data_IF_202809328297
#
_entry.id   IF_202809328297
#
_cell.length_a   1.000
_cell.length_b   1.000
_cell.length_c   1.000
_cell.angle_alpha   90.00
_cell.angle_beta   90.00
_cell.angle_gamma   90.00
#
_symmetry.space_group_name_H-M   'P 1'
#
loop_
_entity.id
_entity.type
_entity.pdbx_description
1 polymer ?
#
# COMPACT_ATOMS: atom_id res chain seq x y z
N UNK A 1 0.66 17.76 -5.13
CA UNK A 1 1.39 17.26 -4.44
C UNK A 1 2.48 16.46 -4.10
N UNK A 2 3.45 15.80 -4.03
CA UNK A 2 4.50 14.58 -3.89
C UNK A 2 5.13 15.80 -2.33
N UNK A 3 4.90 14.45 -1.36
CA UNK A 3 5.64 14.81 -0.12
C UNK A 3 5.85 13.25 0.38
N UNK A 4 7.08 13.37 0.65
CA UNK A 4 7.94 12.31 1.39
C UNK A 4 7.89 12.24 2.78
N UNK A 5 7.56 13.69 3.47
CA UNK A 5 7.67 13.88 5.12
C UNK A 5 6.28 13.24 5.58
N UNK A 6 5.15 12.78 4.58
CA UNK A 6 3.93 12.62 4.59
C UNK A 6 3.71 10.85 4.32
N UNK A 7 3.41 10.19 5.88
CA UNK A 7 3.17 9.09 5.66
C UNK A 7 1.75 8.52 4.80
N UNK A 8 0.47 8.87 5.08
CA UNK A 8 -0.25 9.22 4.09
C UNK A 8 -0.88 9.85 3.49
N UNK A 9 -1.38 9.68 2.11
CA UNK A 9 -2.20 10.85 1.08
C UNK A 9 -3.72 11.61 1.22
N UNK A 10 -3.61 12.52 1.13
CA UNK A 10 -4.94 13.56 1.65
C UNK A 10 -4.93 14.26 1.02
N UNK A 11 -6.10 14.86 0.99
CA UNK A 11 -7.09 15.16 -0.36
C UNK A 11 -7.98 16.38 0.37
N UNK A 12 -7.90 17.40 -0.06
CA UNK A 12 -8.61 18.83 0.35
C UNK A 12 -10.13 18.35 -0.09
N UNK A 13 -10.93 18.49 0.66
CA UNK A 13 -12.20 18.63 0.82
C UNK A 13 -12.96 19.32 -0.35
N UNK A 14 -12.31 20.63 -0.52
CA UNK A 14 -12.85 20.95 -1.84
C UNK A 14 -12.66 20.85 -3.03
N UNK A 15 -11.22 20.00 -3.31
CA UNK A 15 -10.91 19.56 -4.14
C UNK A 15 -11.42 18.18 -4.65
N UNK A 16 -11.84 17.15 -3.37
CA UNK A 16 -13.02 16.08 -3.80
C UNK A 16 -14.19 16.29 -4.27
N UNK A 17 -14.82 17.22 -4.15
CA UNK A 17 -15.76 17.77 -4.64
C UNK A 17 -16.29 18.07 -5.92
N UNK A 18 -14.57 18.13 -6.47
CA UNK A 18 -14.52 18.88 -7.83
C UNK A 18 -13.87 17.30 -8.67
N UNK A 19 -14.07 15.70 -8.15
CA UNK A 19 -13.61 14.98 -8.78
C UNK A 19 -14.92 14.04 -8.83
N UNK A 20 -14.95 12.81 -9.80
CA UNK A 20 -15.70 11.90 -9.82
C UNK A 20 -15.24 10.94 -8.55
N UNK A 21 -15.56 10.70 -7.20
CA UNK A 21 -15.43 10.08 -6.46
C UNK A 21 -16.01 8.23 -5.60
N UNK A 22 -15.43 7.89 -5.47
CA UNK A 22 -16.44 6.74 -4.53
C UNK A 22 -17.02 7.07 -3.64
N UNK A 23 -18.10 6.45 -2.51
CA UNK A 23 -18.91 6.94 -1.33
C UNK A 23 -17.35 6.60 -0.60
N UNK A 24 -17.73 8.17 -0.18
CA UNK A 24 -16.63 8.58 1.70
C UNK A 24 -17.12 7.30 2.18
N UNK A 25 -15.91 6.13 2.99
CA UNK A 25 -15.94 6.03 4.16
C UNK A 25 -15.50 6.68 5.68
N UNK A 26 -16.82 6.90 6.09
CA UNK A 26 -16.92 7.62 7.27
C UNK A 26 -15.63 6.78 8.01
N UNK A 27 -15.09 8.17 8.42
CA UNK A 27 -13.60 7.23 9.17
C UNK A 27 -13.18 8.68 10.02
N UNK A 28 -13.58 9.39 11.18
CA UNK A 28 -12.63 10.19 11.99
C UNK A 28 -11.54 10.34 12.09
N UNK A 29 -10.39 10.58 12.35
CA UNK A 29 -9.29 10.56 12.79
C UNK A 29 -8.23 11.32 12.75
N UNK A 30 -7.46 11.82 13.69
CA UNK A 30 -6.57 12.89 14.07
C UNK A 30 -4.60 12.44 13.55
N UNK A 31 -4.38 12.99 12.84
CA UNK A 31 -2.62 13.02 12.04
C UNK A 31 -1.96 14.09 12.51
N UNK A 32 -0.72 13.61 13.46
CA UNK A 32 0.05 14.29 14.08
C UNK A 32 0.95 15.10 12.70
N UNK A 33 1.32 16.63 12.50
CA UNK A 33 2.04 17.10 11.65
C UNK A 33 3.33 16.63 12.29
N UNK A 34 4.19 17.45 10.86
CA UNK A 34 5.45 17.35 11.08
C UNK A 34 6.40 18.00 12.18
N UNK A 35 5.64 19.40 12.79
CA UNK A 35 5.98 20.36 13.92
C UNK A 35 5.51 19.05 15.40
N UNK A 36 5.21 17.85 15.29
CA UNK A 36 5.37 17.33 16.46
C UNK A 36 4.24 17.53 17.59
N UNK A 37 3.56 18.82 17.18
CA UNK A 37 2.81 19.74 18.30
C UNK A 37 1.26 19.57 17.65
N UNK A 38 0.78 19.86 16.05
CA UNK A 38 -0.12 20.52 15.47
C UNK A 38 -0.94 19.05 14.86
N UNK A 39 -2.33 18.94 14.88
CA UNK A 39 -2.99 17.76 14.59
C UNK A 39 -3.41 18.38 13.46
N UNK A 40 -4.23 17.75 12.35
CA UNK A 40 -5.31 17.95 11.83
C UNK A 40 -6.48 16.69 11.02
N UNK A 41 -7.32 17.54 11.44
CA UNK A 41 -9.06 15.83 11.48
C UNK A 41 -8.92 15.14 10.05
N UNK A 42 -8.53 14.00 9.69
CA UNK A 42 -9.26 13.31 9.10
C UNK A 42 -10.57 13.02 9.10
N UNK A 43 -11.70 13.94 8.04
CA UNK A 43 -13.37 13.34 8.34
C UNK A 43 -13.72 12.32 7.85
N UNK A 44 -12.89 11.59 6.85
CA UNK A 44 -13.11 10.19 6.38
C UNK A 44 -11.84 9.76 5.49
N UNK A 45 -12.05 8.64 4.26
CA UNK A 45 -11.54 7.98 3.56
C UNK A 45 -12.13 7.91 2.36
N UNK A 46 -11.64 8.04 1.35
CA UNK A 46 -12.45 7.78 -0.07
C UNK A 46 -11.18 7.08 -1.18
N UNK A 47 -11.47 6.15 -2.21
CA UNK A 47 -10.66 6.22 -3.22
C UNK A 47 -11.12 6.83 -4.28
N UNK A 48 -9.95 7.51 -4.50
CA UNK A 48 -9.60 8.29 -5.51
C UNK A 48 -8.33 7.75 -6.85
N UNK A 49 -8.88 8.65 -8.25
CA UNK A 49 -8.55 7.86 -9.34
C UNK A 49 -7.47 9.07 -9.77
N UNK A 50 -6.36 9.16 -10.39
CA UNK A 50 -5.23 10.29 -10.70
C UNK A 50 -4.94 9.80 -11.78
N UNK A 51 -4.65 10.87 -12.74
CA UNK A 51 -4.68 10.67 -14.12
C UNK A 51 -3.48 11.65 -14.87
N UNK A 52 -2.64 11.07 -14.84
CA UNK A 52 -1.15 11.69 -15.16
C UNK A 52 -0.99 11.82 -17.17
N UNK A 53 -1.41 12.23 -17.65
CA UNK A 53 -1.00 12.13 -19.22
C UNK A 53 -1.98 10.64 -19.96
N UNK A 54 -1.20 9.51 -19.96
CA UNK A 54 -2.04 8.05 -20.41
C UNK A 54 -1.80 7.28 -19.29
N UNK A 55 -1.37 7.74 -18.13
CA UNK A 55 -1.53 6.76 -17.17
C UNK A 55 -2.94 7.40 -15.82
N UNK A 56 -3.65 5.87 -15.75
CA UNK A 56 -4.55 5.76 -14.72
C UNK A 56 -4.22 5.36 -13.29
N UNK A 57 -3.72 6.24 -12.18
CA UNK A 57 -3.01 5.04 -11.07
C UNK A 57 -4.61 5.75 -9.51
N UNK A 58 -4.54 5.44 -8.81
CA UNK A 58 -5.58 5.30 -7.83
C UNK A 58 -4.52 5.03 -6.05
N UNK A 59 -5.23 5.67 -5.39
CA UNK A 59 -4.80 5.65 -4.20
C UNK A 59 -6.08 5.78 -2.79
N UNK A 60 -6.04 5.07 -2.05
CA UNK A 60 -6.77 5.70 -0.72
C UNK A 60 -6.30 7.11 -0.01
N UNK A 61 -7.17 8.17 0.12
CA UNK A 61 -6.65 9.24 0.83
C UNK A 61 -7.64 9.43 2.37
N UNK A 62 -7.26 10.20 2.92
CA UNK A 62 -7.36 11.01 4.21
C UNK A 62 -8.15 12.26 3.64
N UNK A 63 -9.53 12.20 4.26
CA UNK A 63 -10.43 13.77 3.68
C UNK A 63 -9.82 15.11 4.51
N UNK A 64 -9.93 16.15 4.35
CA UNK A 64 -9.15 17.44 5.26
C UNK A 64 -10.03 18.35 4.97
N UNK A 65 -10.23 19.09 5.86
CA UNK A 65 -11.22 20.22 5.85
C UNK A 65 -10.36 21.50 4.88
N UNK A 66 -9.06 21.29 5.40
CA UNK A 66 -8.56 22.98 4.70
C UNK A 66 -7.14 22.12 4.57
N UNK A 67 -6.29 22.30 3.68
CA UNK A 67 -4.86 21.89 3.08
C UNK A 67 -4.65 23.04 1.77
N UNK A 68 -3.25 23.49 2.52
CA UNK A 68 -2.61 24.53 1.27
C UNK A 68 -2.85 24.01 -0.05
N UNK A 69 -2.92 22.53 -0.36
CA UNK A 69 -2.52 22.17 -1.83
C UNK A 69 -3.91 21.83 -1.99
N UNK A 70 -4.68 21.00 -3.24
CA UNK A 70 -5.55 20.44 -3.45
C UNK A 70 -5.60 18.93 -3.32
N UNK A 71 -4.28 18.27 -3.17
CA UNK A 71 -3.67 16.90 -2.72
C UNK A 71 -2.37 16.76 -2.47
N UNK A 72 -2.07 15.71 -0.92
CA UNK A 72 -0.65 15.22 -0.65
C UNK A 72 -0.62 13.93 -1.51
N UNK A 73 0.18 13.50 -1.86
CA UNK A 73 0.35 12.17 -2.22
C UNK A 73 1.45 11.86 -1.47
N UNK A 74 1.33 11.05 -0.74
CA UNK A 74 2.31 10.64 0.43
C UNK A 74 3.20 9.35 0.11
N UNK A 75 3.90 8.83 1.28
CA UNK A 75 4.49 7.43 1.13
C UNK A 75 4.02 6.27 0.58
N UNK A 76 2.38 6.28 0.90
CA UNK A 76 1.80 5.44 0.53
C UNK A 76 1.59 5.19 -1.11
N UNK A 77 1.08 6.73 -1.77
CA UNK A 77 1.51 6.71 -2.89
C UNK A 77 2.53 6.33 -3.46
N UNK A 78 3.79 7.19 -2.97
CA UNK A 78 5.35 7.11 -3.30
C UNK A 78 5.71 5.60 -3.39
N UNK A 79 6.10 5.09 -2.41
CA UNK A 79 5.98 3.58 -2.09
C UNK A 79 5.13 2.71 -3.32
N UNK A 80 3.71 2.74 -3.40
CA UNK A 80 3.00 2.07 -4.41
C UNK A 80 3.40 1.89 -5.74
N UNK A 81 3.67 3.23 -6.54
CA UNK A 81 4.01 3.69 -7.26
C UNK A 81 5.72 3.59 -8.25
N UNK A 82 6.28 3.46 -7.14
CA UNK A 82 7.62 3.31 -7.25
C UNK A 82 8.26 4.69 -7.47
N UNK A 83 7.57 5.68 -7.01
CA UNK A 83 7.42 7.27 -7.47
C UNK A 83 9.14 7.73 -7.27
N UNK A 84 10.19 8.45 -8.52
CA UNK A 84 11.34 8.55 -8.05
C UNK A 84 11.44 10.29 -8.53
N UNK A 85 11.63 11.25 -7.12
CA UNK A 85 11.73 12.14 -8.00
C UNK A 85 13.32 13.10 -7.96
N UNK A 86 13.48 13.04 -9.24
CA UNK A 86 14.91 13.40 -9.16
C UNK A 86 14.56 14.82 -9.18
N UNK A 87 15.83 15.55 -8.35
CA UNK A 87 15.53 17.37 -8.41
C UNK A 87 16.83 17.58 -9.27
N UNK A 88 17.65 16.93 -9.69
CA UNK A 88 18.54 17.18 -10.72
C UNK A 88 18.50 17.90 -12.24
N UNK A 89 17.49 16.67 -12.56
CA UNK A 89 16.76 16.11 -14.07
C UNK A 89 15.66 17.01 -13.99
N UNK A 90 15.27 17.53 -12.71
CA UNK A 90 13.57 18.23 -12.30
C UNK A 90 12.87 17.37 -13.37
N UNK A 91 12.73 16.17 -12.78
CA UNK A 91 11.76 15.03 -13.13
C UNK A 91 10.80 13.99 -12.19
N UNK A 92 9.86 13.71 -12.24
CA UNK A 92 8.94 12.61 -11.54
C UNK A 92 9.00 11.83 -12.30
N UNK A 93 9.37 10.41 -11.95
CA UNK A 93 8.99 9.31 -13.07
C UNK A 93 7.98 8.44 -11.74
N UNK A 94 6.94 8.33 -12.53
CA UNK A 94 5.98 7.58 -11.95
C UNK A 94 5.61 5.98 -12.52
N UNK A 95 6.12 4.74 -11.86
CA UNK A 95 5.62 3.61 -12.49
C UNK A 95 4.58 2.87 -11.99
N UNK A 96 3.56 2.77 -13.01
CA UNK A 96 3.36 1.49 -13.39
C UNK A 96 3.57 0.28 -13.54
N UNK A 97 2.58 -1.22 -13.48
CA UNK A 97 2.45 -2.65 -13.48
C UNK A 97 3.05 -2.56 -15.17
N UNK A 98 2.54 -1.24 -16.17
CA UNK A 98 2.66 -1.23 -17.75
C UNK A 98 3.72 -0.50 -18.46
N UNK A 99 3.67 0.92 -17.42
CA UNK A 99 4.30 2.12 -18.29
C UNK A 99 4.68 2.76 -17.26
N UNK A 100 5.81 3.24 -17.41
CA UNK A 100 6.78 4.56 -16.62
C UNK A 100 6.35 5.62 -17.29
N UNK A 101 5.38 6.88 -16.56
CA UNK A 101 5.71 7.91 -17.10
C UNK A 101 7.31 8.89 -16.41
N UNK A 102 7.52 9.77 -17.28
CA UNK A 102 8.40 10.71 -16.53
C UNK A 102 7.71 12.25 -16.83
N UNK A 103 7.32 12.75 -15.59
CA UNK A 103 6.63 14.14 -15.76
C UNK A 103 7.87 15.43 -15.60
N UNK A 104 8.22 16.64 -16.47
CA UNK A 104 8.68 17.71 -15.26
C UNK A 104 8.39 17.83 -14.62
N UNK A 105 8.98 18.54 -13.58
CA UNK A 105 8.66 19.54 -12.02
C UNK A 105 8.38 20.60 -12.18
N UNK A 106 9.03 21.17 -13.32
CA UNK A 106 9.09 22.66 -13.85
C UNK A 106 8.05 22.68 -15.07
N UNK A 107 7.24 23.25 -14.65
CA UNK A 107 6.31 23.81 -16.23
C UNK A 107 6.91 24.36 -17.12
N UNK A 108 7.55 23.56 -17.80
CA UNK A 108 8.45 24.69 -18.87
C UNK A 108 6.66 25.15 -19.88
N UNK A 109 6.43 26.49 -19.59
CA UNK A 109 5.26 27.09 -19.78
C UNK A 109 5.56 27.47 -21.14
N UNK A 110 5.25 26.14 -21.97
CA UNK A 110 4.60 26.54 -23.25
C UNK A 110 2.99 26.81 -23.17
N UNK A 111 2.87 27.52 -23.91
CA UNK A 111 1.26 27.98 -24.03
C UNK A 111 0.62 26.80 -24.89
N UNK A 112 0.50 25.32 -24.51
CA UNK A 112 -0.33 24.95 -25.00
C UNK A 112 -1.57 24.36 -23.99
N UNK A 113 -2.52 24.82 -24.15
CA UNK A 113 -3.49 24.52 -22.99
C UNK A 113 -3.67 23.07 -22.41
N UNK A 114 -3.63 23.09 -20.91
CA UNK A 114 -3.57 21.75 -20.31
C UNK A 114 -5.01 21.86 -19.71
N UNK A 115 -5.79 20.78 -20.95
CA UNK A 115 -7.14 20.54 -20.30
C UNK A 115 -6.94 20.00 -18.97
N UNK A 116 -7.63 20.68 -17.95
CA UNK A 116 -8.02 19.86 -16.99
C UNK A 116 -9.47 19.13 -16.62
N UNK A 117 -9.60 17.88 -17.53
CA UNK A 117 -10.25 16.82 -17.37
C UNK A 117 -11.28 17.24 -18.43
N UNK A 118 -11.36 16.26 -19.67
CA UNK A 118 -12.13 15.99 -20.01
C UNK A 118 -12.77 14.53 -19.81
N UNK A 119 -14.53 14.51 -19.21
CA UNK A 119 -15.13 13.57 -18.80
C UNK A 119 -15.41 12.95 -20.13
N UNK A 120 -15.07 11.28 -19.96
CA UNK A 120 -15.69 10.47 -21.41
C UNK A 120 -16.55 9.64 -20.62
N UNK A 121 -17.75 9.63 -21.10
CA UNK A 121 -18.82 8.92 -20.94
C UNK A 121 -18.51 7.52 -21.40
N UNK A 122 -18.55 6.43 -19.84
CA UNK A 122 -18.15 5.21 -20.43
C UNK A 122 -19.67 4.45 -20.32
N UNK A 123 -19.54 3.82 -21.47
CA UNK A 123 -20.35 3.05 -21.86
C UNK A 123 -20.51 1.43 -21.36
N UNK A 124 -21.28 1.12 -20.59
CA UNK A 124 -21.81 -0.17 -20.49
C UNK A 124 -20.30 -1.27 -20.36
N UNK A 125 -19.90 -1.96 -19.23
CA UNK A 125 -18.92 -3.26 -19.32
C UNK A 125 -19.94 -4.02 -17.80
N UNK A 126 -20.34 -5.06 -17.46
CA UNK A 126 -20.93 -5.55 -16.67
C UNK A 126 -20.62 -5.79 -14.70
N UNK A 127 -21.22 -5.26 -14.51
CA UNK A 127 -21.26 -5.42 -12.55
C UNK A 127 -20.84 -7.16 -12.68
N UNK A 128 -19.64 -7.54 -11.99
CA UNK A 128 -18.91 -8.35 -11.50
C UNK A 128 -19.03 -7.98 -9.99
N UNK A 129 -20.29 -8.80 -9.08
CA UNK A 129 -20.12 -8.04 -7.90
C UNK A 129 -18.97 -9.39 -7.14
N UNK A 130 -17.89 -8.99 -6.85
CA UNK A 130 -17.21 -9.61 -5.93
C UNK A 130 -17.04 -9.05 -4.54
N UNK A 131 -18.52 -9.90 -3.82
CA UNK A 131 -18.30 -9.71 -2.18
C UNK A 131 -16.76 -9.50 -1.69
N UNK A 132 -15.89 -8.49 -1.43
CA UNK A 132 -14.87 -8.51 -1.14
C UNK A 132 -14.99 -7.73 0.45
N UNK A 133 -14.69 -8.71 1.02
CA UNK A 133 -14.11 -8.79 2.69
C UNK A 133 -13.42 -7.60 3.64
N UNK A 134 -14.10 -6.62 4.13
CA UNK A 134 -13.89 -5.23 3.80
C UNK A 134 -12.37 -5.46 4.91
N UNK A 135 -11.06 -6.31 5.48
CA UNK A 135 -10.12 -5.95 6.22
C UNK A 135 -9.31 -6.34 6.27
N UNK A 136 -8.61 -6.84 5.50
CA UNK A 136 -7.33 -6.58 5.08
C UNK A 136 -6.97 -6.32 3.65
N UNK A 137 -6.70 -5.55 3.22
CA UNK A 137 -5.89 -5.41 1.56
C UNK A 137 -4.36 -4.87 1.91
N UNK A 138 -3.51 -5.52 2.51
CA UNK A 138 -2.01 -5.63 1.77
C UNK A 138 -2.02 -6.20 0.47
N UNK A 139 -1.76 -5.31 -0.62
CA UNK A 139 -1.21 -5.74 -1.80
C UNK A 139 0.19 -6.23 -1.90
N UNK A 140 0.12 -7.47 -1.60
CA UNK A 140 1.52 -8.05 -1.56
C UNK A 140 1.53 -8.36 -3.21
N UNK A 141 2.80 -7.60 -3.35
CA UNK A 141 3.54 -7.14 -5.29
C UNK A 141 3.56 -8.77 -5.70
N UNK A 142 2.70 -8.98 -6.71
CA UNK A 142 2.82 -10.03 -7.61
C UNK A 142 4.30 -9.94 -8.68
N UNK A 143 5.15 -8.80 -8.66
CA UNK A 143 5.91 -8.67 -9.40
C UNK A 143 7.36 -9.30 -9.25
N UNK A 144 7.65 -10.40 -8.11
CA UNK A 144 9.04 -10.98 -8.25
C UNK A 144 7.66 -12.56 -8.35
N UNK A 145 7.33 -12.43 -9.01
CA UNK A 145 7.48 -13.94 -9.63
C UNK A 145 8.47 -15.23 -9.89
N UNK A 146 9.43 -14.83 -9.29
CA UNK A 146 10.10 -16.71 -8.74
C UNK A 146 9.42 -17.73 -8.65
N UNK A 147 9.07 -18.56 -10.17
CA UNK A 147 8.34 -20.08 -9.81
C UNK A 147 8.28 -20.68 -8.91
N UNK A 148 7.61 -20.97 -8.14
CA UNK A 148 7.60 -21.78 -6.50
C UNK A 148 8.34 -22.97 -6.90
N UNK A 149 9.61 -22.86 -6.29
CA UNK A 149 10.16 -24.06 -6.11
C UNK A 149 9.20 -25.22 -5.91
N UNK A 150 10.59 -26.52 -6.11
CA UNK A 150 9.61 -27.23 -5.26
C UNK A 150 9.65 -27.61 -4.18
N UNK A 151 11.17 -27.31 -3.09
CA UNK A 151 11.12 -27.28 -1.78
C UNK A 151 9.97 -26.07 -0.96
N UNK A 152 9.81 -25.19 -1.70
CA UNK A 152 8.79 -24.03 -0.93
C UNK A 152 7.08 -24.85 -1.30
N UNK A 153 7.06 -25.64 -2.11
CA UNK A 153 5.78 -26.55 -2.24
C UNK A 153 5.45 -27.58 -1.31
N UNK A 154 6.76 -27.90 -0.80
CA UNK A 154 6.87 -29.01 0.01
C UNK A 154 6.72 -28.80 1.67
N UNK A 155 7.50 -27.41 1.32
CA UNK A 155 7.25 -26.74 3.05
C UNK A 155 5.46 -26.07 3.40
N UNK A 156 4.99 -25.82 2.16
CA UNK A 156 3.53 -25.03 1.91
C UNK A 156 2.68 -26.32 2.66
N UNK A 157 2.66 -27.50 1.96
CA UNK A 157 2.11 -28.70 2.29
C UNK A 157 2.27 -29.20 3.51
N UNK A 158 3.42 -29.16 3.86
CA UNK A 158 3.98 -29.68 5.44
C UNK A 158 2.88 -28.72 6.34
N UNK A 159 2.90 -27.59 6.25
CA UNK A 159 2.67 -26.44 7.08
C UNK A 159 0.84 -26.86 7.38
N UNK A 160 -0.01 -27.48 6.07
CA UNK A 160 -1.49 -27.26 5.89
C UNK A 160 -1.76 -28.40 5.96
N UNK A 161 -0.65 -29.89 6.25
CA UNK A 161 -1.72 -31.31 5.84
C UNK A 161 -2.27 -31.01 7.44
N UNK A 162 -1.77 -30.85 8.18
CA UNK A 162 -2.65 -30.96 9.61
C UNK A 162 -4.39 -30.36 10.01
N UNK A 163 -4.87 -29.47 8.31
CA UNK A 163 -5.64 -28.80 8.12
C UNK A 163 -6.81 -29.41 8.02
N UNK A 164 -7.87 -30.19 8.47
CA UNK A 164 -9.01 -31.21 8.33
C UNK A 164 -10.11 -30.46 7.44
N UNK A 165 -10.25 -28.99 7.74
CA UNK A 165 -11.34 -28.25 6.67
C UNK A 165 -10.72 -28.14 5.47
N UNK A 166 -11.87 -28.40 4.10
CA UNK A 166 -11.41 -28.78 2.72
C UNK A 166 -11.55 -26.93 2.75
N UNK A 167 -12.56 -25.71 3.19
CA UNK A 167 -12.67 -24.64 2.54
C UNK A 167 -11.43 -24.28 3.31
N UNK A 168 -10.96 -24.45 4.66
CA UNK A 168 -9.64 -23.47 5.28
C UNK A 168 -8.62 -24.28 4.42
N UNK A 169 -8.60 -25.61 4.22
CA UNK A 169 -7.35 -25.51 3.26
C UNK A 169 -7.25 -25.00 1.95
N UNK A 170 -7.88 -24.71 1.43
CA UNK A 170 -8.15 -24.44 0.17
C UNK A 170 -7.65 -22.68 0.34
N UNK A 171 -8.22 -22.16 1.13
CA UNK A 171 -8.15 -21.05 1.35
C UNK A 171 -6.70 -20.76 2.08
N UNK A 172 -5.98 -21.32 3.17
CA UNK A 172 -4.69 -20.99 3.02
C UNK A 172 -3.58 -21.39 2.50
N UNK A 173 -4.27 -22.49 2.02
CA UNK A 173 -3.29 -22.84 0.82
C UNK A 173 -2.68 -21.41 -0.44
N UNK A 174 -3.95 -21.08 -0.87
CA UNK A 174 -4.23 -20.06 -1.82
C UNK A 174 -2.92 -18.86 -1.94
N UNK A 175 -3.81 -18.63 0.03
CA UNK A 175 -2.82 -17.61 0.78
C UNK A 175 -0.86 -17.86 0.78
N UNK A 176 -0.62 -18.93 1.39
CA UNK A 176 0.75 -19.39 1.63
C UNK A 176 1.35 -19.29 0.54
N UNK A 177 0.65 -19.80 -1.06
CA UNK A 177 1.71 -19.85 -2.17
C UNK A 177 1.58 -18.53 -3.10
N UNK A 178 0.60 -17.80 -2.65
CA UNK A 178 0.84 -16.33 -3.23
C UNK A 178 2.23 -15.56 -2.13
N UNK A 179 2.52 -16.09 -1.07
CA UNK A 179 3.73 -15.71 -0.29
C UNK A 179 5.07 -16.64 -0.25
N UNK A 180 4.86 -17.47 -1.08
CA UNK A 180 5.91 -18.31 -1.07
C UNK A 180 7.69 -18.03 -0.67
N UNK A 181 7.87 -16.90 -1.10
CA UNK A 181 9.03 -16.09 -1.09
C UNK A 181 9.40 -16.00 0.66
N UNK A 182 8.73 -16.10 1.36
CA UNK A 182 8.64 -16.10 3.03
C UNK A 182 9.23 -17.39 3.27
N UNK A 183 9.06 -18.45 2.65
CA UNK A 183 8.99 -19.87 2.86
C UNK A 183 10.51 -19.99 1.99
N UNK A 184 11.16 -19.29 1.37
CA UNK A 184 12.29 -19.98 0.83
C UNK A 184 13.56 -19.91 1.81
N UNK A 185 13.51 -21.16 2.27
CA UNK A 185 14.99 -21.74 2.83
C UNK A 185 16.46 -21.74 1.94
N UNK A 186 16.03 -21.74 0.54
CA UNK A 186 17.43 -21.87 -0.24
C UNK A 186 18.41 -21.08 -0.57
N UNK A 187 18.13 -19.51 0.55
CA UNK A 187 19.34 -18.45 0.19
C UNK A 187 19.13 -18.75 1.78
N UNK A 188 20.53 -19.54 1.69
CA UNK A 188 21.22 -19.11 3.44
C UNK A 188 21.95 -17.40 3.71
N UNK A 189 21.21 -16.30 3.11
CA UNK A 189 21.67 -15.34 3.17
C UNK A 189 21.07 -14.77 3.69
N UNK A 190 20.03 -15.31 4.64
CA UNK A 190 19.04 -14.48 5.37
C UNK A 190 19.61 -14.21 6.34
N UNK A 191 20.92 -14.02 6.93
CA UNK A 191 21.09 -13.17 8.46
C UNK A 191 20.52 -12.42 8.61
N UNK A 192 19.54 -12.59 9.65
CA UNK A 192 18.81 -11.41 10.31
C UNK A 192 19.24 -10.94 11.00
N UNK A 193 20.63 -11.05 11.75
CA UNK A 193 21.88 -10.32 11.74
C UNK A 193 23.23 -10.89 12.18
N UNK A 194 24.14 -10.42 11.55
CA UNK A 194 25.60 -11.46 11.97
C UNK A 194 26.09 -10.24 12.87
N UNK A 195 25.96 -10.07 14.16
CA UNK A 195 26.43 -9.74 14.98
C UNK A 195 26.67 -10.82 16.23
N UNK A 196 28.21 -10.18 16.85
CA UNK A 196 29.10 -10.84 17.94
C UNK A 196 28.01 -11.16 19.39
N UNK A 197 27.11 -9.87 19.49
CA UNK A 197 26.20 -10.47 20.15
C UNK A 197 24.82 -10.50 20.29
N UNK A 198 24.18 -11.63 21.33
CA UNK A 198 23.14 -12.06 21.10
C UNK A 198 21.65 -11.25 21.11
N UNK A 199 21.11 -11.23 20.13
CA UNK A 199 19.88 -9.56 20.01
C UNK A 199 19.14 -10.35 20.57
N UNK A 200 18.82 -9.44 21.93
CA UNK A 200 17.80 -9.88 23.01
C UNK A 200 16.58 -9.11 22.13
N UNK A 201 15.72 -9.33 22.29
CA UNK A 201 14.35 -8.60 21.70
C UNK A 201 13.98 -8.63 23.08
N UNK A 202 14.32 -6.73 23.15
CA UNK A 202 13.43 -6.28 24.35
C UNK A 202 12.06 -6.36 24.33
N UNK A 203 11.34 -6.85 25.15
CA UNK A 203 9.67 -6.79 25.06
C UNK A 203 9.39 -5.55 26.09
N UNK A 204 10.24 -4.93 26.33
CA UNK A 204 9.95 -4.11 27.43
C UNK A 204 9.95 -4.46 28.85
N UNK A 205 9.02 -4.04 29.97
CA UNK A 205 9.08 -4.72 31.08
C UNK A 205 7.91 -5.97 31.20
N UNK A 206 7.30 -5.96 29.79
CA UNK A 206 6.08 -6.88 29.71
C UNK A 206 6.96 -8.33 29.49
N UNK A 207 6.89 -8.89 30.60
CA UNK A 207 7.48 -10.39 30.78
C UNK A 207 6.99 -11.58 29.85
N UNK A 208 7.10 -12.25 29.39
CA UNK A 208 6.41 -12.85 28.07
C UNK A 208 5.95 -14.06 28.79
N UNK A 209 4.69 -14.24 28.69
CA UNK A 209 3.71 -14.83 29.01
C UNK A 209 3.75 -16.39 28.93
N UNK A 210 4.20 -16.82 29.67
CA UNK A 210 4.51 -18.55 29.54
C UNK A 210 4.24 -18.90 30.49
N UNK A 211 2.91 -18.71 30.92
CA UNK A 211 2.17 -19.57 32.08
C UNK A 211 2.90 -21.30 31.67
N UNK A 212 3.30 -21.53 32.34
CA UNK A 212 4.21 -22.99 32.50
C UNK A 212 3.54 -23.39 33.79
N UNK A 213 2.07 -23.42 34.24
CA UNK A 213 1.55 -23.89 35.40
C UNK A 213 0.82 -25.44 34.41
N UNK A 214 1.80 -26.50 35.75
CA UNK A 214 0.92 -27.97 35.31
C UNK A 214 1.75 -28.90 34.18
N UNK A 215 2.83 -29.30 34.63
CA UNK A 215 2.96 -31.05 34.77
C UNK A 215 4.00 -30.92 35.96
N UNK A 216 3.49 -31.43 37.15
CA UNK A 216 3.81 -32.54 37.99
C UNK A 216 2.93 -33.08 38.90
N UNK A 217 2.13 -34.03 38.22
CA UNK A 217 1.19 -34.76 39.04
C UNK A 217 1.54 -36.29 38.76
#
# INVERSE_FOLDING_TARGET
>A
MFDSGATKSFINKVALKRTKHLPIASNQQYYLMADGYTTFEVIGIVKIFIEFSAIKTNIVVGIVNSLYTDCILGMDYINKYKVNLNNEDKQIQIHTFKNTITIPMENQIDNSNIIIGTAVPSSTVAYISIILDIQTQDTIDESNATSLTSINEQNIKNLIMHIQDQQQFISVQAILTRHHQLFDTTTTTTTIAETTKAHVIHTGDNLPTTHLDHILK
#
